data_IF_988810817748
#
_entry.id   IF_988810817748
#
_cell.length_a   1.000
_cell.length_b   1.000
_cell.length_c   1.000
_cell.angle_alpha   90.00
_cell.angle_beta   90.00
_cell.angle_gamma   90.00
#
_symmetry.space_group_name_H-M   'P 1'
#
loop_
_entity.id
_entity.type
_entity.pdbx_description
1 polymer ?
#
# COMPACT_ATOMS: atom_id res chain seq x y z
N UNK A 1 -35.88 4.43 -3.73
CA UNK A 1 -34.66 3.03 -3.06
C UNK A 1 -33.98 3.39 -4.25
N UNK A 2 -32.68 4.78 -3.75
CA UNK A 2 -32.00 5.47 -4.98
C UNK A 2 -30.62 4.23 -4.90
N UNK A 3 -30.57 3.49 -6.27
CA UNK A 3 -29.43 2.92 -6.63
C UNK A 3 -28.30 3.42 -7.14
N UNK A 4 -27.36 3.62 -6.14
CA UNK A 4 -26.20 4.06 -6.48
C UNK A 4 -25.10 3.35 -7.46
N UNK A 5 -25.54 3.99 -8.75
CA UNK A 5 -24.71 3.45 -9.67
C UNK A 5 -23.31 4.15 -9.85
N UNK A 6 -22.21 3.24 -8.40
CA UNK A 6 -20.88 3.77 -8.67
C UNK A 6 -20.42 3.52 -10.65
N UNK A 7 -20.29 4.26 -11.10
CA UNK A 7 -19.77 3.62 -12.08
C UNK A 7 -18.54 3.03 -11.89
N UNK A 8 -18.22 1.50 -12.23
CA UNK A 8 -16.95 1.12 -12.39
C UNK A 8 -16.37 1.52 -13.08
N UNK A 9 -15.30 2.37 -12.44
CA UNK A 9 -14.35 3.24 -12.97
C UNK A 9 -13.33 2.67 -13.39
N UNK A 10 -12.59 1.76 -14.01
CA UNK A 10 -11.35 1.11 -15.09
C UNK A 10 -10.53 1.92 -14.29
N UNK A 11 -9.94 1.30 -13.41
CA UNK A 11 -8.80 1.84 -12.64
C UNK A 11 -8.12 2.36 -13.68
N UNK A 12 -7.40 3.96 -13.16
CA UNK A 12 -6.76 4.51 -14.56
C UNK A 12 -5.41 4.07 -14.20
N UNK A 13 -5.40 3.03 -15.16
CA UNK A 13 -4.05 2.30 -14.61
C UNK A 13 -2.34 2.90 -14.86
N UNK A 14 -3.03 4.36 -15.90
CA UNK A 14 -1.94 5.36 -16.06
C UNK A 14 -1.95 6.41 -15.32
N UNK A 15 -2.50 5.98 -14.16
CA UNK A 15 -2.48 7.08 -12.94
C UNK A 15 -2.30 6.28 -11.61
N UNK A 16 -1.26 7.13 -11.26
CA UNK A 16 -0.75 6.47 -9.63
C UNK A 16 -1.98 6.08 -8.51
N UNK A 17 -3.48 6.28 -8.88
CA UNK A 17 -4.22 6.05 -8.67
C UNK A 17 -4.51 5.26 -7.40
N UNK A 18 -4.00 3.73 -8.49
CA UNK A 18 -4.10 2.66 -7.61
C UNK A 18 -3.64 2.04 -6.77
N UNK A 19 -2.04 2.44 -6.79
CA UNK A 19 -0.93 2.38 -5.47
C UNK A 19 -1.41 3.38 -4.68
N UNK A 20 -2.00 5.14 -4.56
CA UNK A 20 -2.23 5.51 -3.29
C UNK A 20 -3.21 5.11 -2.61
N UNK A 21 -4.27 4.16 -3.30
CA UNK A 21 -5.55 3.68 -2.81
C UNK A 21 -4.93 2.67 -2.31
N UNK A 22 -4.16 1.80 -2.21
CA UNK A 22 -3.11 0.64 -1.65
C UNK A 22 -2.63 1.22 -0.49
N UNK A 23 -1.81 2.07 -0.44
CA UNK A 23 -1.49 2.96 0.71
C UNK A 23 -2.60 3.62 1.45
N UNK A 24 -3.80 3.98 1.32
CA UNK A 24 -4.53 4.72 2.10
C UNK A 24 -5.35 3.16 2.74
N UNK A 25 -5.36 2.05 2.35
CA UNK A 25 -5.95 0.64 2.91
C UNK A 25 -5.52 0.12 3.66
N UNK A 26 -3.46 0.27 3.70
CA UNK A 26 -2.77 -0.19 4.28
C UNK A 26 -2.37 0.94 5.76
N UNK A 27 -2.20 2.18 5.70
CA UNK A 27 -2.70 3.01 6.33
C UNK A 27 -3.83 2.89 7.67
N UNK A 28 -5.14 2.49 6.84
CA UNK A 28 -6.35 2.00 7.38
C UNK A 28 -6.26 1.04 8.31
N UNK A 29 -5.78 -0.17 8.20
CA UNK A 29 -5.76 -1.60 8.55
C UNK A 29 -4.88 -1.22 9.38
N UNK A 30 -4.19 -0.77 9.15
CA UNK A 30 -3.31 -0.60 10.83
C UNK A 30 -3.65 0.36 11.59
N UNK A 31 -4.52 1.05 11.25
CA UNK A 31 -5.48 1.84 12.33
C UNK A 31 -6.48 1.58 12.78
N UNK A 32 -6.77 0.51 11.97
CA UNK A 32 -8.85 0.43 12.93
C UNK A 32 -8.53 -1.44 13.13
N UNK A 33 -7.77 -1.98 13.11
CA UNK A 33 -7.31 -3.45 13.15
C UNK A 33 -5.93 -3.68 13.61
N UNK A 34 -5.12 -3.89 13.05
CA UNK A 34 -3.69 -4.16 13.87
C UNK A 34 -3.44 -3.58 14.59
N UNK A 35 -3.22 -2.20 15.06
CA UNK A 35 -3.02 -2.02 16.28
C UNK A 35 -4.22 -2.02 17.51
N UNK A 36 -5.73 -1.71 17.42
CA UNK A 36 -6.48 -1.91 18.25
C UNK A 36 -6.12 -3.19 18.92
N UNK A 37 -6.33 -4.38 18.03
CA UNK A 37 -6.23 -5.91 18.12
C UNK A 37 -4.71 -5.93 18.65
N UNK A 38 -3.85 -5.05 19.01
CA UNK A 38 -2.26 -5.67 19.57
C UNK A 38 -1.46 -6.56 18.44
N UNK A 39 -2.27 -6.81 17.21
CA UNK A 39 -1.27 -7.56 16.18
C UNK A 39 -0.38 -6.14 15.75
N UNK A 40 0.15 -5.07 16.21
CA UNK A 40 1.66 -3.86 16.19
C UNK A 40 1.37 -3.09 17.39
N UNK A 41 2.50 -3.08 17.96
CA UNK A 41 2.84 -2.37 18.70
C UNK A 41 2.95 -0.86 18.59
N UNK A 42 2.64 -0.15 19.25
CA UNK A 42 2.50 1.23 18.90
C UNK A 42 3.34 2.42 18.23
N UNK A 43 4.82 1.54 18.65
CA UNK A 43 6.23 2.35 18.04
C UNK A 43 6.25 2.00 16.48
N UNK A 44 5.66 0.80 16.14
CA UNK A 44 6.08 0.16 14.94
C UNK A 44 5.01 0.47 14.18
N UNK A 45 3.51 0.85 14.38
CA UNK A 45 2.87 1.46 13.92
C UNK A 45 2.79 2.65 13.63
N UNK A 46 3.02 3.52 14.24
CA UNK A 46 3.90 5.00 13.67
C UNK A 46 4.68 4.76 13.13
N UNK A 47 5.57 4.54 12.98
CA UNK A 47 6.89 3.73 12.02
C UNK A 47 6.24 3.58 10.70
N UNK A 48 5.67 2.61 10.43
CA UNK A 48 4.67 2.77 9.31
C UNK A 48 3.53 3.20 8.77
N UNK A 49 3.13 4.07 9.40
CA UNK A 49 2.14 5.24 9.40
C UNK A 49 3.12 6.87 8.38
N UNK A 50 4.34 6.74 9.38
CA UNK A 50 5.05 8.18 8.83
C UNK A 50 5.45 6.90 7.67
N UNK A 51 5.97 6.19 7.26
CA UNK A 51 6.21 5.79 6.24
C UNK A 51 5.51 5.54 4.56
N UNK A 52 4.56 5.12 5.28
CA UNK A 52 3.21 4.96 4.15
C UNK A 52 2.48 6.12 4.09
N UNK A 53 2.33 6.95 4.86
CA UNK A 53 2.01 8.72 4.07
C UNK A 53 3.21 9.56 3.25
N UNK A 54 4.22 8.76 3.36
CA UNK A 54 5.42 9.94 2.83
C UNK A 54 5.36 9.42 1.81
N UNK A 55 4.96 7.97 1.36
CA UNK A 55 5.01 7.10 -0.03
C UNK A 55 3.48 7.60 -0.87
N UNK A 56 2.61 7.41 0.17
CA UNK A 56 1.33 8.24 -0.53
C UNK A 56 1.78 9.47 -1.58
N UNK A 57 1.59 10.22 -0.37
CA UNK A 57 2.41 11.33 -0.76
C UNK A 57 3.19 11.98 -2.40
N UNK A 58 4.68 10.93 -2.28
CA UNK A 58 5.19 10.85 -3.18
C UNK A 58 4.39 10.35 -4.37
N UNK A 59 4.00 8.94 -4.35
CA UNK A 59 3.04 8.50 -5.32
C UNK A 59 1.81 9.72 -5.85
N UNK A 60 0.95 10.25 -4.94
CA UNK A 60 -0.06 11.31 -5.59
C UNK A 60 0.81 12.23 -6.42
N UNK A 61 2.21 12.69 -5.88
CA UNK A 61 2.78 13.38 -6.49
C UNK A 61 3.25 13.57 -8.26
N UNK A 62 2.97 12.08 -8.67
CA UNK A 62 3.51 11.64 -9.67
C UNK A 62 2.41 11.57 -10.67
N UNK A 63 2.97 12.77 -11.84
CA UNK A 63 1.09 13.38 -12.67
C UNK A 63 1.28 11.92 -14.03
N UNK A 64 2.37 11.65 -14.11
CA UNK A 64 2.34 10.69 -14.90
C UNK A 64 3.78 9.96 -14.43
N UNK A 65 3.04 7.64 -14.61
CA UNK A 65 3.69 6.85 -14.41
C UNK A 65 5.31 6.48 -15.51
N UNK A 66 6.07 6.94 -15.48
CA UNK A 66 7.15 6.63 -16.02
C UNK A 66 7.53 5.21 -15.62
N UNK A 67 8.75 4.37 -16.46
CA UNK A 67 8.70 3.14 -16.33
C UNK A 67 10.20 3.16 -15.11
N UNK A 68 10.73 4.13 -14.44
CA UNK A 68 11.54 4.46 -13.59
C UNK A 68 10.95 4.93 -12.36
N UNK A 69 9.89 5.98 -12.39
CA UNK A 69 9.14 5.96 -11.51
C UNK A 69 8.36 4.87 -11.05
N UNK A 70 7.85 3.93 -11.93
CA UNK A 70 7.12 2.68 -11.56
C UNK A 70 8.17 1.59 -10.56
N UNK A 71 9.74 1.52 -10.94
CA UNK A 71 10.31 0.51 -10.84
C UNK A 71 10.99 1.14 -9.19
N UNK A 72 10.90 2.60 -8.75
CA UNK A 72 11.13 3.23 -7.51
C UNK A 72 9.88 2.41 -6.46
N UNK A 73 8.88 2.94 -7.15
CA UNK A 73 8.02 2.41 -6.01
C UNK A 73 7.57 0.67 -5.84
N UNK A 74 8.22 0.15 -6.93
CA UNK A 74 8.51 -1.07 -6.78
C UNK A 74 9.30 -1.61 -5.49
N UNK A 75 10.40 -1.40 -6.40
CA UNK A 75 11.97 -1.12 -4.78
C UNK A 75 11.48 -1.16 -3.72
N UNK A 76 10.03 0.23 -3.42
CA UNK A 76 10.33 0.42 -1.82
C UNK A 76 9.40 -0.28 -1.34
N UNK A 77 7.97 -0.87 -2.11
CA UNK A 77 7.14 -2.00 -1.81
C UNK A 77 8.17 -2.96 -1.25
N UNK A 78 9.07 -3.68 -1.79
CA UNK A 78 9.65 -4.69 -1.79
C UNK A 78 10.28 -4.23 -0.50
N UNK A 79 10.92 -3.07 -0.32
CA UNK A 79 11.73 -3.18 1.19
C UNK A 79 10.94 -2.91 1.54
N UNK A 80 9.43 -2.75 1.53
CA UNK A 80 8.53 -2.97 3.45
C UNK A 80 8.48 -3.61 3.51
N UNK A 81 8.19 -4.89 2.65
CA UNK A 81 7.53 -5.93 2.63
C UNK A 81 8.91 -6.82 3.48
N UNK A 82 10.24 -6.42 3.23
CA UNK A 82 10.53 -7.04 4.08
C UNK A 82 11.49 -6.85 5.35
N UNK A 83 10.90 -5.46 5.76
CA UNK A 83 11.63 -4.92 7.12
C UNK A 83 10.77 -5.17 7.42
N UNK A 84 8.88 -5.20 7.37
CA UNK A 84 7.65 -6.00 8.29
C UNK A 84 7.97 -7.33 8.10
N UNK A 85 8.51 -8.27 7.48
CA UNK A 85 9.05 -9.60 7.87
C UNK A 85 10.11 -9.57 8.81
N UNK A 86 11.28 -8.65 8.93
CA UNK A 86 12.03 -8.60 9.38
C UNK A 86 11.88 -8.10 11.14
N UNK A 87 10.74 -7.08 11.28
CA UNK A 87 9.88 -6.58 12.55
C UNK A 87 9.41 -7.56 13.49
N UNK A 88 10.01 -7.29 14.52
CA UNK A 88 9.45 -8.10 15.05
C UNK A 88 8.43 -7.38 16.46
N UNK A 89 8.03 -6.40 16.16
CA UNK A 89 6.99 -5.86 16.86
C UNK A 89 5.51 -6.01 16.19
N UNK A 90 5.49 -6.97 15.44
CA UNK A 90 4.53 -7.16 14.54
C UNK A 90 4.45 -9.04 14.85
N UNK A 91 2.86 -8.92 14.97
CA UNK A 91 2.42 -10.29 14.84
C UNK A 91 2.67 -11.16 14.00
N UNK A 92 3.03 -12.44 13.55
CA UNK A 92 3.28 -13.16 12.15
C UNK A 92 1.87 -12.93 11.34
N UNK A 93 0.84 -13.34 12.04
CA UNK A 93 -0.80 -13.15 11.24
C UNK A 93 -1.22 -11.43 11.17
N UNK A 94 -0.57 -10.63 11.33
CA UNK A 94 -0.45 -9.64 10.38
C UNK A 94 0.49 -8.85 9.67
N UNK A 95 1.72 -9.79 9.65
CA UNK A 95 2.80 -9.75 8.77
C UNK A 95 2.57 -10.45 7.61
N UNK A 96 1.72 -11.59 7.77
CA UNK A 96 1.32 -12.33 6.37
C UNK A 96 0.13 -11.55 5.63
N UNK A 97 -0.64 -10.87 6.66
CA UNK A 97 -1.44 -10.12 5.51
C UNK A 97 -1.09 -8.52 5.28
N UNK A 98 -0.24 -8.36 5.86
CA UNK A 98 0.68 -6.85 5.20
C UNK A 98 1.36 -7.25 3.74
N UNK A 99 2.25 -8.41 3.93
CA UNK A 99 2.73 -8.49 3.25
C UNK A 99 2.36 -8.93 1.85
N UNK A 100 1.07 -9.60 2.13
CA UNK A 100 0.04 -10.27 0.93
C UNK A 100 -0.82 -8.78 0.36
N UNK A 101 -1.47 -8.15 1.21
CA UNK A 101 -1.64 -6.25 0.81
C UNK A 101 -0.56 -5.61 -0.22
N UNK A 102 0.82 -6.03 -0.16
CA UNK A 102 1.53 -5.58 -0.81
C UNK A 102 2.04 -6.34 -2.11
N UNK A 103 2.22 -7.47 -1.66
CA UNK A 103 2.32 -7.91 -2.98
C UNK A 103 1.39 -7.97 -3.95
N UNK A 104 -0.19 -7.79 -3.48
CA UNK A 104 -1.26 -7.09 -4.44
C UNK A 104 -1.01 -5.77 -5.14
N UNK A 105 -0.12 -4.94 -4.44
CA UNK A 105 -0.03 -3.42 -4.62
C UNK A 105 1.46 -3.77 -5.75
N UNK A 106 2.52 -4.72 -5.58
CA UNK A 106 3.49 -5.30 -6.45
C UNK A 106 2.98 -5.47 -7.79
N UNK A 107 1.78 -6.67 -7.58
CA UNK A 107 0.97 -7.20 -8.98
C UNK A 107 0.41 -6.03 -9.72
N UNK A 108 -0.02 -5.51 -9.30
CA UNK A 108 -1.08 -3.68 -9.48
C UNK A 108 0.12 -3.09 -10.50
N UNK A 109 1.40 -3.03 -9.79
CA UNK A 109 2.42 -1.77 -10.81
C UNK A 109 3.06 -2.95 -11.91
N UNK A 110 3.40 -3.95 -11.67
CA UNK A 110 3.08 -4.98 -12.70
C UNK A 110 1.99 -5.39 -13.80
N UNK A 111 1.82 -4.95 -13.35
CA UNK A 111 0.30 -5.18 -14.59
C UNK A 111 0.45 -3.18 -15.15
N UNK A 112 0.59 -2.72 -15.10
CA UNK A 112 0.88 -1.35 -15.22
C UNK A 112 1.97 -1.48 -16.60
N UNK A 113 3.02 -2.00 -15.93
CA UNK A 113 4.31 -2.11 -16.67
C UNK A 113 4.46 -2.96 -17.96
N UNK A 114 3.72 -3.80 -17.93
CA UNK A 114 3.20 -5.01 -18.99
C UNK A 114 2.11 -4.27 -20.71
N UNK A 115 1.54 -2.92 -20.10
CA UNK A 115 1.32 -2.33 -20.72
C UNK A 115 1.60 -1.56 -21.95
#
# INVERSE_FOLDING_TARGET
MGLYRSPAILPDYRSAQPVALLFEQISRKIRSIYLPLQGIEVEAANRYMKWIDHMSTIVRQVKEWDKNSVQSVRGVLNNLMEEINRDRDIGEGVKLKLCFDIEEGIALIDAYMTQ
#
